data_IF_234873086812
#
_entry.id   IF_234873086812
#
_cell.length_a   1.000
_cell.length_b   1.000
_cell.length_c   1.000
_cell.angle_alpha   90.00
_cell.angle_beta   90.00
_cell.angle_gamma   90.00
#
_symmetry.space_group_name_H-M   'P 1'
#
loop_
_entity.id
_entity.type
_entity.pdbx_description
1 polymer ?
#
# COMPACT_ATOMS: atom_id res chain seq x y z
N UNK A 1 -14.46 11.32 23.13
CA UNK A 1 -14.46 11.07 21.54
C UNK A 1 -12.80 10.73 21.56
N UNK A 2 -11.80 10.99 22.12
CA UNK A 2 -10.68 11.07 21.31
C UNK A 2 -9.80 9.88 22.43
N UNK A 3 -10.33 8.64 22.32
CA UNK A 3 -9.37 7.42 22.62
C UNK A 3 -9.40 6.35 21.60
N UNK A 4 -8.68 6.13 20.91
CA UNK A 4 -8.85 5.13 20.11
C UNK A 4 -8.58 4.24 20.53
N UNK A 5 -8.96 2.94 19.91
CA UNK A 5 -9.14 1.50 20.30
C UNK A 5 -8.16 0.66 19.75
N UNK A 6 -6.62 1.48 19.20
CA UNK A 6 -5.48 0.92 18.64
C UNK A 6 -4.49 2.07 19.52
N UNK A 7 -2.83 1.29 19.22
CA UNK A 7 -2.12 2.12 19.61
C UNK A 7 -1.26 3.40 18.80
N UNK A 8 -1.08 4.10 19.46
CA UNK A 8 0.28 5.44 18.33
C UNK A 8 0.88 4.21 17.44
N UNK A 9 0.86 4.80 15.92
CA UNK A 9 1.39 4.46 15.13
C UNK A 9 0.86 2.74 14.60
N UNK A 10 0.01 2.86 15.13
CA UNK A 10 -0.70 1.27 14.62
C UNK A 10 -1.51 1.78 13.43
N UNK A 11 -1.75 2.92 12.97
CA UNK A 11 -2.62 3.42 12.20
C UNK A 11 -1.41 5.14 11.40
N UNK A 12 -1.79 5.08 10.30
CA UNK A 12 -1.26 6.11 10.38
C UNK A 12 -1.76 7.92 10.88
N UNK A 13 -0.77 8.43 11.44
CA UNK A 13 -1.39 10.00 12.24
C UNK A 13 -1.74 10.63 10.84
N UNK A 14 -3.02 11.15 11.61
CA UNK A 14 -3.77 12.69 11.40
C UNK A 14 -3.19 13.51 12.13
N UNK A 15 -2.56 14.92 11.15
CA UNK A 15 -2.17 15.78 11.31
C UNK A 15 -3.15 17.01 11.84
N UNK A 16 -2.94 17.99 12.50
CA UNK A 16 -4.34 19.49 12.78
C UNK A 16 -3.00 20.40 13.22
N UNK A 17 -2.25 20.58 11.51
CA UNK A 17 -1.25 21.83 12.11
C UNK A 17 -1.45 22.93 12.93
N UNK A 18 -2.87 23.50 12.55
CA UNK A 18 -2.97 25.00 13.06
C UNK A 18 -3.97 24.46 14.31
N UNK A 19 -3.79 23.59 14.66
CA UNK A 19 -5.45 23.37 16.01
C UNK A 19 -7.14 23.92 15.45
N UNK A 20 -7.18 23.94 14.23
CA UNK A 20 -8.41 24.70 14.21
C UNK A 20 -9.34 23.81 14.16
N UNK A 21 -9.76 22.43 14.06
CA UNK A 21 -10.29 21.13 14.36
C UNK A 21 -10.50 21.57 15.81
N UNK A 22 -9.68 21.91 16.51
CA UNK A 22 -9.22 21.58 18.08
C UNK A 22 -10.19 23.30 18.69
N UNK A 23 -9.82 24.11 17.84
CA UNK A 23 -10.14 25.20 18.78
C UNK A 23 -11.89 25.64 18.38
N UNK A 24 -12.52 25.11 17.64
CA UNK A 24 -13.83 25.09 16.72
C UNK A 24 -14.39 24.19 17.80
N UNK A 25 -14.32 23.44 17.97
CA UNK A 25 -14.68 22.14 19.23
C UNK A 25 -14.60 23.17 20.74
N UNK A 26 -13.78 23.55 21.31
CA UNK A 26 -13.32 24.04 22.55
C UNK A 26 -14.35 25.57 22.38
N UNK A 27 -14.14 26.20 20.99
CA UNK A 27 -15.75 27.42 20.92
C UNK A 27 -17.07 26.64 21.25
N UNK A 28 -17.16 25.62 21.20
CA UNK A 28 -18.38 24.94 20.55
C UNK A 28 -19.22 25.27 19.51
N UNK A 29 -18.62 25.74 18.50
CA UNK A 29 -19.01 25.45 17.20
C UNK A 29 -19.01 24.66 16.56
N UNK A 30 -18.41 23.39 16.94
CA UNK A 30 -18.37 22.06 16.15
C UNK A 30 -18.89 20.95 17.46
N UNK A 31 -19.38 19.96 17.10
CA UNK A 31 -19.96 18.89 18.53
C UNK A 31 -19.23 17.61 18.09
N UNK A 32 -18.70 16.33 18.24
CA UNK A 32 -19.19 14.83 18.05
C UNK A 32 -19.33 14.48 18.58
N UNK A 33 -20.73 13.56 17.30
CA UNK A 33 -21.66 12.16 17.74
C UNK A 33 -20.41 11.07 17.36
N UNK A 34 -20.16 9.94 18.93
CA UNK A 34 -19.71 9.06 18.42
C UNK A 34 -20.55 7.63 18.91
N UNK A 35 -20.84 6.88 17.72
CA UNK A 35 -21.92 5.75 18.04
C UNK A 35 -22.33 5.03 16.74
N UNK A 36 -23.17 4.05 16.09
CA UNK A 36 -23.30 4.11 15.22
C UNK A 36 -24.47 4.57 14.19
N UNK A 37 -24.42 4.70 13.06
CA UNK A 37 -25.39 5.08 12.26
C UNK A 37 -26.26 4.06 11.89
N UNK A 38 -28.04 4.42 11.94
CA UNK A 38 -28.91 3.41 12.08
C UNK A 38 -29.42 3.43 10.18
N UNK A 39 -29.64 5.01 10.14
CA UNK A 39 -30.20 5.43 8.72
C UNK A 39 -30.03 6.91 8.61
N UNK A 40 -30.08 7.07 7.67
CA UNK A 40 -30.16 8.64 7.02
C UNK A 40 -31.81 8.97 6.96
N UNK A 41 -31.67 10.14 7.05
CA UNK A 41 -33.06 10.67 7.13
C UNK A 41 -33.38 12.13 6.29
N UNK A 42 -34.56 12.41 5.75
CA UNK A 42 -34.87 13.99 5.25
C UNK A 42 -34.09 14.99 5.50
N UNK A 43 -33.89 14.91 7.52
CA UNK A 43 -33.79 15.85 8.38
C UNK A 43 -32.23 15.72 8.95
N UNK A 44 -31.02 14.78 8.59
CA UNK A 44 -30.30 14.19 8.69
C UNK A 44 -29.88 12.73 9.12
N UNK A 45 -29.57 12.72 10.32
CA UNK A 45 -28.66 10.96 10.60
C UNK A 45 -29.41 10.18 11.78
N UNK A 46 -30.28 9.12 12.00
CA UNK A 46 -30.72 8.59 12.75
C UNK A 46 -29.66 7.90 13.16
N UNK A 47 -29.03 7.80 14.65
CA UNK A 47 -28.30 6.81 15.37
C UNK A 47 -28.49 5.56 16.27
N UNK A 48 -28.37 4.64 16.05
CA UNK A 48 -28.73 3.41 16.79
C UNK A 48 -28.76 3.46 18.26
N UNK A 49 -28.30 4.88 18.80
CA UNK A 49 -28.51 4.73 20.05
C UNK A 49 -30.10 5.82 20.40
N UNK A 50 -30.75 5.98 19.28
CA UNK A 50 -31.92 7.00 19.45
C UNK A 50 -31.96 7.89 19.38
N UNK A 51 -31.05 8.77 19.81
CA UNK A 51 -30.53 10.10 19.20
C UNK A 51 -30.18 10.59 17.49
N UNK A 52 -31.26 11.35 17.15
CA UNK A 52 -31.30 12.13 15.58
C UNK A 52 -30.38 13.35 15.47
N UNK A 53 -29.27 13.38 14.63
CA UNK A 53 -28.29 14.23 14.45
C UNK A 53 -29.22 14.86 13.09
N UNK A 54 -29.50 16.32 12.97
CA UNK A 54 -29.54 17.03 12.43
C UNK A 54 -28.84 17.74 11.62
N UNK A 55 -28.74 17.62 10.11
CA UNK A 55 -28.30 18.25 9.08
C UNK A 55 -28.95 18.77 8.12
N UNK A 56 -28.80 19.66 7.30
CA UNK A 56 -28.96 19.52 5.95
C UNK A 56 -27.94 19.56 4.52
N UNK A 57 -26.81 19.46 5.31
CA UNK A 57 -25.65 18.97 4.14
C UNK A 57 -25.16 17.68 4.92
N UNK A 58 -24.35 16.35 4.20
CA UNK A 58 -23.67 15.40 4.48
C UNK A 58 -22.64 15.05 3.94
N UNK A 59 -21.52 15.17 4.47
CA UNK A 59 -20.07 15.02 3.75
C UNK A 59 -19.54 13.57 4.47
N UNK A 60 -19.72 12.50 3.40
CA UNK A 60 -18.92 11.26 3.64
C UNK A 60 -17.68 11.20 3.39
N UNK A 61 -17.39 11.36 4.25
CA UNK A 61 -15.72 11.46 3.99
C UNK A 61 -14.89 9.80 5.02
N UNK A 62 -15.79 8.85 4.14
CA UNK A 62 -15.55 7.02 4.38
C UNK A 62 -13.85 6.51 3.84
N UNK A 63 -12.90 7.54 3.77
CA UNK A 63 -11.57 7.11 3.06
C UNK A 63 -11.02 6.73 1.87
N UNK A 64 -10.78 5.72 1.77
CA UNK A 64 -10.08 5.48 0.63
C UNK A 64 -10.76 3.75 0.70
N UNK A 65 -10.55 3.27 -0.82
CA UNK A 65 -10.59 1.99 -1.22
C UNK A 65 -9.34 1.66 -1.93
N UNK A 66 -8.45 0.57 -1.67
CA UNK A 66 -7.40 0.12 -2.22
C UNK A 66 -7.46 -0.47 -3.72
N UNK A 67 -6.54 0.61 -4.68
CA UNK A 67 -6.75 -0.33 -6.12
C UNK A 67 -5.86 -0.60 -6.70
N UNK A 68 -5.26 -2.17 -6.09
CA UNK A 68 -3.85 -2.49 -6.95
C UNK A 68 -3.45 -2.25 -8.00
N UNK A 69 -2.72 -2.24 -8.18
CA UNK A 69 -1.30 -1.95 -9.65
C UNK A 69 -2.69 -0.90 -10.69
N UNK A 70 -2.96 -0.19 -10.19
CA UNK A 70 -3.81 1.04 -10.58
C UNK A 70 -5.23 0.31 -10.96
N UNK A 71 -5.85 -0.77 -11.34
CA UNK A 71 -6.59 -1.36 -11.93
C UNK A 71 -6.55 -1.89 -13.33
N UNK A 72 -4.84 -2.15 -13.61
CA UNK A 72 -4.84 -2.64 -15.07
C UNK A 72 -5.03 -4.25 -14.76
N UNK A 73 -5.99 -4.77 -16.04
CA UNK A 73 -5.84 -5.73 -16.34
C UNK A 73 -4.77 -6.46 -17.11
N UNK A 74 -3.84 -7.33 -16.35
CA UNK A 74 -2.47 -7.92 -16.96
C UNK A 74 -2.81 -9.15 -17.86
N UNK A 75 -1.98 -9.20 -18.65
CA UNK A 75 -2.22 -10.73 -19.57
C UNK A 75 -0.46 -10.89 -19.82
N UNK A 76 0.44 -12.01 -19.52
CA UNK A 76 1.40 -12.57 -20.11
C UNK A 76 0.98 -13.63 -20.99
N UNK A 77 1.45 -13.45 -22.42
CA UNK A 77 1.24 -14.18 -23.38
C UNK A 77 -0.46 -14.88 -23.86
N UNK A 78 -1.29 -13.86 -23.55
CA UNK A 78 -2.40 -13.62 -23.96
C UNK A 78 -3.46 -14.67 -22.95
N UNK A 79 -2.61 -14.76 -21.51
CA UNK A 79 -3.35 -15.32 -20.11
C UNK A 79 -3.52 -14.59 -19.29
N UNK A 80 -4.78 -14.14 -18.87
CA UNK A 80 -5.00 -13.26 -17.88
C UNK A 80 -4.32 -13.83 -16.22
N UNK A 81 -4.03 -12.53 -15.73
CA UNK A 81 -2.86 -12.42 -14.62
C UNK A 81 -3.97 -11.89 -13.54
N UNK A 82 -3.59 -12.79 -12.48
CA UNK A 82 -4.11 -12.51 -11.14
C UNK A 82 -3.16 -12.38 -9.90
N UNK A 83 -2.80 -11.18 -9.68
CA UNK A 83 -1.41 -10.46 -8.83
C UNK A 83 -1.79 -11.70 -7.80
N UNK A 84 -2.77 -11.87 -7.20
CA UNK A 84 -2.23 -12.16 -5.96
C UNK A 84 -2.13 -13.97 -6.13
N UNK A 85 -1.62 -14.44 -7.05
CA UNK A 85 -1.21 -15.81 -6.68
C UNK A 85 0.44 -15.29 -7.24
N UNK A 86 1.21 -14.16 -7.20
CA UNK A 86 2.27 -13.73 -7.21
C UNK A 86 3.33 -13.22 -6.01
N UNK A 87 4.64 -13.41 -6.14
CA UNK A 87 5.29 -12.69 -5.28
C UNK A 87 5.85 -11.62 -5.42
N UNK A 88 6.25 -10.49 -4.46
CA UNK A 88 6.69 -9.43 -4.97
C UNK A 88 8.68 -9.80 -4.63
N UNK A 89 8.77 -9.20 -5.48
CA UNK A 89 10.36 -9.39 -6.12
C UNK A 89 10.98 -7.69 -5.32
N UNK A 90 11.91 -8.31 -4.47
CA UNK A 90 12.38 -6.70 -3.66
C UNK A 90 11.33 -5.51 -3.40
N UNK A 91 10.65 -6.11 -3.29
CA UNK A 91 8.75 -5.32 -3.14
C UNK A 91 8.58 -4.21 -4.19
N UNK A 92 9.22 -4.78 -5.67
CA UNK A 92 9.29 -3.23 -6.68
C UNK A 92 8.69 -4.25 -8.19
N UNK A 93 8.63 -5.62 -8.06
CA UNK A 93 8.51 -6.68 -9.55
C UNK A 93 7.55 -7.76 -9.39
N UNK A 94 7.21 -7.77 -9.72
CA UNK A 94 6.27 -9.63 -9.70
C UNK A 94 7.09 -10.53 -10.26
N UNK A 95 7.03 -12.22 -9.59
CA UNK A 95 7.69 -13.10 -9.58
C UNK A 95 6.27 -13.19 -11.46
N UNK A 96 7.47 -13.56 -12.50
CA UNK A 96 6.66 -14.21 -13.60
C UNK A 96 6.18 -12.96 -14.89
N UNK A 97 6.10 -11.51 -13.87
CA UNK A 97 5.51 -10.62 -14.95
C UNK A 97 6.54 -9.99 -15.34
N UNK A 98 6.82 -10.11 -16.80
CA UNK A 98 7.97 -9.03 -17.76
C UNK A 98 7.72 -7.91 -17.38
N UNK A 99 9.23 -7.35 -17.15
CA UNK A 99 9.26 -5.68 -17.65
C UNK A 99 7.82 -4.96 -16.99
N UNK A 100 7.91 -5.52 -15.36
CA UNK A 100 6.77 -4.24 -14.94
C UNK A 100 7.29 -4.25 -13.65
N UNK A 101 7.51 -3.07 -13.17
CA UNK A 101 7.67 -2.43 -11.72
C UNK A 101 6.58 -1.30 -11.09
N UNK A 102 6.36 -1.43 -9.63
CA UNK A 102 5.66 -0.68 -8.74
C UNK A 102 6.59 -0.04 -7.92
N UNK A 103 5.92 0.46 -6.95
CA UNK A 103 6.42 1.25 -5.87
C UNK A 103 5.31 1.30 -4.62
N UNK A 104 5.50 0.79 -3.57
CA UNK A 104 4.98 0.51 -2.49
C UNK A 104 5.64 1.56 -1.49
N UNK A 105 5.42 2.78 -0.95
CA UNK A 105 5.85 3.49 0.03
C UNK A 105 5.93 3.02 1.68
N UNK A 106 6.37 3.82 2.46
CA UNK A 106 6.78 3.52 4.13
C UNK A 106 5.51 3.73 4.39
N UNK A 107 4.80 2.87 5.70
CA UNK A 107 3.83 3.34 6.20
C UNK A 107 3.97 4.67 7.24
N UNK A 108 4.97 4.48 7.72
CA UNK A 108 5.03 5.60 8.90
C UNK A 108 6.58 6.89 8.35
N UNK A 109 6.77 6.63 6.86
CA UNK A 109 7.86 7.91 6.01
C UNK A 109 7.10 8.25 4.96
N UNK A 110 7.36 9.19 4.23
CA UNK A 110 7.00 9.71 3.24
C UNK A 110 7.04 8.72 2.46
N UNK A 111 6.43 8.37 1.43
CA UNK A 111 6.53 7.25 0.12
C UNK A 111 6.85 7.41 -0.62
N UNK A 112 7.56 8.65 -0.81
CA UNK A 112 8.29 9.50 -2.18
C UNK A 112 9.59 8.99 -2.08
N UNK A 113 10.02 8.82 -0.47
CA UNK A 113 11.98 8.12 -0.19
C UNK A 113 11.83 6.68 -0.86
N UNK A 114 10.83 5.86 -0.99
CA UNK A 114 11.08 4.81 -1.77
C UNK A 114 11.29 4.69 -3.19
N UNK A 115 10.22 5.75 -4.03
CA UNK A 115 9.97 5.58 -4.78
C UNK A 115 11.33 6.44 -5.96
N UNK A 116 11.82 7.11 -5.01
CA UNK A 116 13.23 7.70 -5.33
C UNK A 116 14.17 6.67 -5.80
N UNK A 117 14.31 5.89 -4.59
CA UNK A 117 15.51 4.97 -4.74
C UNK A 117 14.75 3.68 -5.96
N UNK A 118 13.27 2.89 -5.85
CA UNK A 118 12.97 2.10 -7.24
C UNK A 118 13.23 2.91 -8.39
N UNK A 119 12.84 3.85 -8.79
CA UNK A 119 13.15 4.85 -9.97
C UNK A 119 14.79 4.67 -10.35
N UNK A 120 15.78 4.68 -8.74
CA UNK A 120 17.36 4.60 -9.27
C UNK A 120 17.98 3.61 -9.35
N UNK A 121 17.02 2.52 -8.95
CA UNK A 121 17.53 1.07 -9.25
C UNK A 121 16.76 0.63 -10.60
N UNK A 122 15.70 1.10 -11.46
CA UNK A 122 15.26 0.84 -12.84
C UNK A 122 15.81 1.34 -13.49
N UNK A 123 16.54 2.67 -13.64
CA UNK A 123 17.34 3.29 -14.26
C UNK A 123 18.95 2.15 -14.25
N UNK A 124 19.09 1.91 -13.34
CA UNK A 124 20.27 0.89 -13.40
C UNK A 124 20.34 -0.96 -14.28
N UNK A 125 18.82 -1.05 -14.11
CA UNK A 125 18.44 -2.04 -14.39
C UNK A 125 18.37 -2.14 -15.97
N UNK A 126 17.92 -1.02 -16.47
CA UNK A 126 17.83 -0.30 -18.07
C UNK A 126 18.84 -0.79 -18.64
N UNK A 127 20.10 0.63 -18.00
CA UNK A 127 21.20 0.43 -18.41
C UNK A 127 21.92 -0.56 -18.64
N UNK A 128 21.79 -1.61 -17.85
CA UNK A 128 22.41 -2.93 -18.09
C UNK A 128 21.54 -4.09 -18.76
N UNK A 129 20.42 -3.89 -19.07
CA UNK A 129 19.66 -4.69 -20.22
C UNK A 129 20.39 -4.13 -21.23
N UNK A 130 20.50 -3.33 -21.48
CA UNK A 130 20.66 -2.09 -22.68
C UNK A 130 22.50 -3.13 -22.74
N UNK A 131 23.17 -2.86 -21.80
CA UNK A 131 24.55 -3.59 -21.85
C UNK A 131 24.80 -4.52 -22.63
N UNK A 132 23.67 -5.36 -21.83
CA UNK A 132 23.81 -6.96 -22.01
C UNK A 132 23.15 -7.16 -23.91
N UNK A 133 22.29 -6.05 -24.17
CA UNK A 133 21.22 -6.37 -25.09
C UNK A 133 20.15 -7.24 -25.33
N UNK A 134 19.53 -7.01 -24.04
CA UNK A 134 18.57 -7.58 -23.04
C UNK A 134 17.33 -7.08 -23.07
N UNK A 135 16.21 -7.53 -23.81
CA UNK A 135 15.11 -6.70 -23.77
C UNK A 135 14.06 -6.99 -22.53
N UNK A 136 13.93 -8.14 -21.62
CA UNK A 136 12.99 -8.68 -21.26
C UNK A 136 13.50 -8.97 -19.63
N UNK A 137 12.66 -8.71 -18.84
CA UNK A 137 13.81 -9.06 -16.85
C UNK A 137 12.37 -9.54 -16.53
N UNK A 138 12.96 -10.92 -16.15
CA UNK A 138 11.35 -12.00 -15.14
C UNK A 138 12.27 -11.99 -13.96
N UNK A 139 11.47 -11.62 -12.54
CA UNK A 139 11.96 -12.87 -11.37
C UNK A 139 11.47 -13.88 -11.81
N UNK A 140 12.45 -14.46 -11.27
CA UNK A 140 11.98 -16.03 -11.20
C UNK A 140 12.02 -16.74 -9.57
N UNK A 141 10.70 -17.12 -8.87
CA UNK A 141 10.54 -17.73 -8.06
C UNK A 141 11.16 -19.02 -7.42
N UNK A 142 11.92 -19.59 -6.91
CA UNK A 142 12.59 -20.94 -6.45
C UNK A 142 11.22 -21.66 -6.69
N UNK A 143 11.94 -22.95 -7.07
CA UNK A 143 11.21 -24.17 -7.06
C UNK A 143 10.81 -24.77 -5.88
N UNK A 144 9.51 -25.09 -5.76
CA UNK A 144 8.95 -25.57 -4.02
C UNK A 144 7.99 -24.89 -3.59
N UNK A 145 7.94 -25.06 -2.46
CA UNK A 145 6.74 -24.22 -1.49
C UNK A 145 7.45 -23.62 -1.00
N UNK A 146 6.56 -22.44 -0.96
CA UNK A 146 7.00 -21.09 -0.15
C UNK A 146 6.42 -20.94 0.75
N UNK A 147 6.86 -20.44 2.08
CA UNK A 147 5.83 -19.58 3.21
C UNK A 147 5.98 -18.40 2.55
N UNK A 148 4.44 -18.05 2.50
CA UNK A 148 3.49 -16.87 2.13
C UNK A 148 3.27 -15.88 3.14
N UNK A 149 3.28 -14.98 3.24
CA UNK A 149 3.04 -13.45 3.98
C UNK A 149 2.07 -12.67 3.48
N UNK A 150 1.08 -11.66 3.90
CA UNK A 150 0.57 -10.46 3.29
C UNK A 150 1.52 -9.68 2.90
N UNK A 151 1.58 -8.86 1.92
CA UNK A 151 2.29 -7.82 1.60
C UNK A 151 2.24 -6.81 2.65
N UNK A 152 1.04 -6.69 2.88
CA UNK A 152 1.11 -5.08 4.41
C UNK A 152 0.31 -5.53 5.33
N UNK A 153 1.10 -6.12 6.36
CA UNK A 153 0.53 -6.38 7.90
C UNK A 153 0.51 -4.63 8.67
N UNK A 154 -0.87 -4.20 7.97
CA UNK A 154 -1.45 -2.97 8.35
C UNK A 154 -2.78 -3.36 8.96
N UNK A 155 -3.17 -2.57 9.83
CA UNK A 155 -4.53 -3.12 10.75
C UNK A 155 -5.64 -2.53 10.21
N UNK A 156 -5.24 -1.35 9.24
CA UNK A 156 -6.39 -0.43 9.04
C UNK A 156 -7.62 -1.15 8.15
N UNK A 157 -8.51 -0.78 8.35
CA UNK A 157 -9.61 -1.46 7.98
C UNK A 157 -9.97 -1.71 6.29
N UNK A 158 -9.10 -0.31 5.24
CA UNK A 158 -8.82 -0.41 4.02
C UNK A 158 -7.89 -1.50 3.48
N UNK A 159 -6.49 -1.61 4.06
CA UNK A 159 -5.85 -2.27 3.78
C UNK A 159 -6.58 -4.12 4.02
N UNK A 160 -6.82 -4.42 5.37
CA UNK A 160 -7.93 -5.52 5.89
C UNK A 160 -8.63 -6.33 4.41
N UNK A 161 -9.43 -5.58 4.26
CA UNK A 161 -10.48 -5.54 2.82
C UNK A 161 -10.00 -5.91 1.63
N UNK A 162 -8.23 -5.43 1.42
CA UNK A 162 -8.30 -6.00 0.12
C UNK A 162 -6.59 -6.79 0.26
N UNK A 163 -6.52 -7.19 1.38
CA UNK A 163 -5.30 -8.09 1.41
C UNK A 163 -5.46 -9.52 0.77
N UNK A 164 -6.50 -10.08 0.48
CA UNK A 164 -6.79 -11.16 -0.56
C UNK A 164 -6.59 -11.04 -2.19
N UNK A 165 -6.67 -9.60 -2.58
CA UNK A 165 -6.45 -9.25 -3.48
C UNK A 165 -4.92 -8.45 -4.03
N UNK A 166 -3.83 -8.56 -3.12
CA UNK A 166 -3.11 -8.22 -2.83
C UNK A 166 -1.69 -9.20 -3.51
N UNK A 167 -0.40 -9.18 -4.10
CA UNK A 167 0.63 -10.09 -4.24
C UNK A 167 1.35 -10.28 -2.78
N UNK A 168 1.65 -11.30 -2.63
CA UNK A 168 2.17 -12.14 -1.55
C UNK A 168 3.73 -12.05 -1.45
N UNK A 169 4.23 -11.94 -0.23
CA UNK A 169 5.35 -11.44 0.10
C UNK A 169 6.32 -12.99 0.58
N UNK A 170 7.52 -13.33 0.73
CA UNK A 170 7.92 -14.57 0.95
C UNK A 170 8.52 -14.28 2.63
N UNK A 171 9.67 -14.85 3.44
CA UNK A 171 10.12 -15.31 4.40
C UNK A 171 11.49 -14.58 4.56
N UNK A 172 11.87 -14.21 2.76
CA UNK A 172 13.31 -14.08 2.92
C UNK A 172 13.66 -12.94 1.57
N UNK A 173 14.41 -12.18 1.48
CA UNK A 173 14.89 -11.71 0.47
C UNK A 173 15.87 -12.50 -0.87
N UNK A 174 15.18 -12.68 -2.07
CA UNK A 174 14.54 -11.30 -2.69
C UNK A 174 13.04 -11.36 -2.37
N UNK A 175 12.38 -12.12 -2.28
CA UNK A 175 10.95 -12.23 -1.89
C UNK A 175 10.03 -11.54 -0.79
N UNK A 176 11.06 -10.44 -0.40
CA UNK A 176 10.42 -9.61 0.80
C UNK A 176 10.30 -8.15 0.49
N UNK A 177 9.11 -7.34 0.92
CA UNK A 177 9.30 -5.98 0.95
C UNK A 177 9.71 -5.26 1.92
N UNK A 178 10.81 -4.38 1.87
CA UNK A 178 11.31 -3.79 3.32
C UNK A 178 10.54 -2.08 3.83
N UNK A 179 10.22 -2.65 4.64
CA UNK A 179 9.59 -1.28 5.20
C UNK A 179 10.59 -0.16 5.69
N UNK A 180 11.93 -0.64 5.66
CA UNK A 180 12.87 0.43 6.49
C UNK A 180 13.58 1.20 5.14
N UNK A 181 13.98 2.63 5.33
CA UNK A 181 14.51 3.47 4.33
C UNK A 181 16.18 2.93 4.36
N UNK A 182 17.08 2.44 5.60
CA UNK A 182 18.25 2.07 5.33
C UNK A 182 18.71 0.82 4.37
N UNK A 183 17.82 0.17 4.71
CA UNK A 183 17.91 -1.32 4.03
C UNK A 183 17.82 -0.60 2.46
N UNK A 184 16.36 -0.16 2.20
CA UNK A 184 16.12 -0.08 0.99
C UNK A 184 17.31 0.85 0.29
N UNK A 185 17.77 1.88 1.23
CA UNK A 185 19.07 2.48 0.70
C UNK A 185 20.08 1.28 -0.10
N UNK A 186 20.59 0.41 1.28
CA UNK A 186 21.73 -0.53 0.82
C UNK A 186 21.23 -1.53 -0.38
N UNK A 187 20.38 -1.87 -0.18
CA UNK A 187 19.13 -2.68 -1.32
C UNK A 187 19.48 -1.86 -2.70
N UNK A 188 18.50 -1.36 -2.70
CA UNK A 188 18.53 -0.41 -4.35
C UNK A 188 19.51 0.79 -4.69
N UNK A 189 20.57 1.40 -3.88
CA UNK A 189 21.46 2.23 -4.26
C UNK A 189 23.03 1.91 -4.27
N UNK A 190 23.22 0.95 -3.54
CA UNK A 190 24.21 0.01 -3.41
C UNK A 190 24.42 -1.21 -3.57
N UNK A 191 23.27 -1.82 -3.79
CA UNK A 191 23.16 -3.43 -4.05
C UNK A 191 23.55 -3.74 -5.78
N UNK A 192 23.46 -4.78 -5.86
CA UNK A 192 23.75 -5.54 -7.22
C UNK A 192 22.65 -5.38 -8.12
N UNK A 193 22.84 -4.79 -9.68
CA UNK A 193 21.26 -4.68 -9.66
C UNK A 193 21.08 -5.91 -9.97
N UNK A 194 21.44 -7.03 -11.13
CA UNK A 194 21.09 -8.30 -11.37
C UNK A 194 21.21 -9.23 -10.21
N UNK A 195 20.31 -9.61 -9.68
CA UNK A 195 20.03 -10.92 -8.77
C UNK A 195 20.08 -12.28 -9.46
N UNK A 196 20.42 -12.93 -8.60
CA UNK A 196 20.41 -14.62 -9.34
C UNK A 196 18.88 -15.12 -9.45
N UNK A 197 17.97 -14.26 -9.01
CA UNK A 197 16.68 -14.48 -9.48
C UNK A 197 16.11 -13.60 -10.31
N UNK A 198 16.53 -13.02 -11.22
CA UNK A 198 16.50 -11.75 -12.12
C UNK A 198 16.66 -12.04 -13.38
N UNK A 199 16.15 -12.71 -13.76
CA UNK A 199 16.50 -13.36 -15.58
C UNK A 199 16.26 -12.34 -16.63
N UNK A 200 17.30 -12.50 -17.43
CA UNK A 200 17.15 -11.18 -18.98
C UNK A 200 17.10 -12.09 -19.98
N UNK A 201 16.84 -11.62 -21.01
CA UNK A 201 16.45 -12.14 -21.92
C UNK A 201 16.60 -11.28 -23.28
#
# INVERSE_FOLDING_TARGET
HFKPPYNPWDQRLCAVPDADFFKDISAGRASIVTGHIERFTPAGIQMKSGEHVDADAIIIATGLKLKMMGGIDFTVDGKPVDVSDHLVFKGLMLDGIPNYSFAIGYTNSSWTLKVGLVCGYLCKLLKEMDRQGKTVCIPRRPEGEIVTRPLMDFGAGYVKRAVASMPKQGDDYPWEMSSDYTTDIALFKRGKVIDPALELF
#
